data_IF_558319844918
#
_entry.id   IF_558319844918
#
_cell.length_a   1.000
_cell.length_b   1.000
_cell.length_c   1.000
_cell.angle_alpha   90.00
_cell.angle_beta   90.00
_cell.angle_gamma   90.00
#
_symmetry.space_group_name_H-M   'P 1'
#
loop_
_entity.id
_entity.type
_entity.pdbx_description
1 polymer ?
#
# COMPACT_ATOMS: atom_id res chain seq x y z
N UNK A 1 1.09 -12.73 -1.74
CA UNK A 1 2.15 -11.75 -1.03
C UNK A 1 2.23 -11.52 0.56
N UNK A 2 2.97 -11.53 0.81
CA UNK A 2 3.17 -10.04 1.91
C UNK A 2 3.46 -9.05 2.55
N UNK A 3 2.46 -8.22 2.81
CA UNK A 3 2.14 -6.70 2.88
C UNK A 3 2.75 -6.36 4.45
N UNK A 4 3.76 -5.31 4.40
CA UNK A 4 3.66 -4.30 5.83
C UNK A 4 3.42 -3.05 5.63
N UNK A 5 2.12 -2.55 6.62
CA UNK A 5 1.78 -0.99 6.20
C UNK A 5 2.22 -0.48 7.49
N UNK A 6 3.44 0.76 7.46
CA UNK A 6 3.66 1.95 8.14
C UNK A 6 2.57 2.57 8.71
N UNK A 7 3.13 3.63 9.89
CA UNK A 7 2.05 4.53 10.61
C UNK A 7 2.25 5.92 9.04
N UNK A 8 0.53 6.25 9.50
CA UNK A 8 0.09 7.42 8.61
C UNK A 8 0.60 8.29 8.82
N UNK A 9 1.26 8.91 7.68
CA UNK A 9 1.33 10.75 7.66
C UNK A 9 0.96 11.52 7.99
N UNK A 10 -0.16 12.57 8.87
CA UNK A 10 -1.00 13.26 8.36
C UNK A 10 -0.36 14.80 7.46
N UNK A 11 0.43 14.73 7.43
CA UNK A 11 1.63 15.35 7.09
C UNK A 11 1.43 15.67 5.13
N UNK A 12 1.52 14.61 4.29
CA UNK A 12 1.00 13.96 3.08
C UNK A 12 0.19 13.28 2.79
N UNK A 13 -1.16 12.36 4.05
CA UNK A 13 -1.51 12.05 3.98
C UNK A 13 -1.76 10.73 3.50
N UNK A 14 -0.07 10.24 3.87
CA UNK A 14 -0.03 9.20 2.87
C UNK A 14 0.46 7.85 4.13
N UNK A 15 0.21 6.57 3.62
CA UNK A 15 1.25 5.38 4.70
C UNK A 15 2.02 4.35 3.68
N UNK A 16 3.39 4.59 4.49
CA UNK A 16 4.17 3.53 3.70
C UNK A 16 4.10 1.95 3.52
N UNK A 17 3.79 1.96 2.32
CA UNK A 17 3.94 0.08 1.99
C UNK A 17 4.70 -0.27 1.83
N UNK A 18 5.05 -1.75 2.49
CA UNK A 18 6.32 -2.74 1.81
C UNK A 18 5.28 -4.10 1.49
N UNK A 19 5.22 -4.26 0.46
CA UNK A 19 4.80 -5.27 -0.36
C UNK A 19 6.42 -6.55 -0.89
N UNK A 20 5.98 -7.89 -0.29
CA UNK A 20 6.97 -8.54 -0.42
C UNK A 20 6.09 -10.02 -1.01
N UNK A 21 6.89 -10.32 -2.08
CA UNK A 21 6.62 -11.52 -3.09
C UNK A 21 7.81 -12.38 -3.51
N UNK A 22 8.19 -14.06 -3.24
CA UNK A 22 8.69 -14.26 -3.53
C UNK A 22 10.13 -13.64 -3.07
N UNK A 23 10.82 -12.72 -3.45
CA UNK A 23 12.45 -12.54 -3.17
C UNK A 23 12.48 -11.08 -3.21
N UNK A 24 11.22 -10.56 -4.31
CA UNK A 24 11.42 -8.71 -4.50
C UNK A 24 10.61 -8.30 -2.98
N UNK A 25 11.37 -6.78 -2.85
CA UNK A 25 10.66 -6.28 -1.61
C UNK A 25 10.21 -4.61 -2.30
N UNK A 26 8.67 -4.14 -2.65
CA UNK A 26 8.66 -2.99 -2.92
C UNK A 26 8.25 -2.47 -2.44
N UNK A 27 8.68 -1.10 -2.29
CA UNK A 27 8.02 -0.29 -1.23
C UNK A 27 7.34 1.01 -1.63
N UNK A 28 6.24 1.40 -1.51
CA UNK A 28 5.20 2.30 -2.48
C UNK A 28 4.87 3.28 -1.21
N UNK A 29 4.81 4.18 -1.39
CA UNK A 29 3.49 5.50 -0.47
C UNK A 29 1.89 5.56 -1.21
N UNK A 30 1.42 4.73 -0.38
CA UNK A 30 -0.22 5.35 -1.17
C UNK A 30 -0.79 6.04 -0.14
N UNK A 31 -1.90 6.95 -1.04
CA UNK A 31 -2.50 7.63 -0.39
C UNK A 31 -3.70 6.98 0.63
N UNK A 32 -3.81 7.63 1.69
CA UNK A 32 -4.63 6.85 2.80
C UNK A 32 -5.96 7.72 2.25
N UNK A 33 -7.11 6.56 2.76
CA UNK A 33 -8.53 7.20 2.80
C UNK A 33 -8.73 7.66 3.90
N UNK A 34 -9.45 8.78 3.70
CA UNK A 34 -10.00 10.39 5.13
C UNK A 34 -11.64 9.80 4.95
N UNK A 35 -12.08 9.99 5.88
CA UNK A 35 -13.51 9.73 6.49
C UNK A 35 -14.03 11.50 6.02
N UNK A 36 -15.41 11.03 6.41
CA UNK A 36 -16.41 12.48 6.12
C UNK A 36 -15.53 14.01 7.22
N UNK A 37 -14.71 13.58 7.94
CA UNK A 37 -14.28 14.57 8.74
C UNK A 37 -12.78 14.85 8.87
N UNK A 38 -12.12 14.04 7.37
CA UNK A 38 -10.95 14.28 7.32
C UNK A 38 -9.73 13.32 8.29
N UNK A 39 -10.29 12.50 9.22
CA UNK A 39 -9.49 11.40 10.12
C UNK A 39 -9.11 10.10 9.06
N UNK A 40 -7.93 9.78 9.83
CA UNK A 40 -7.59 8.29 8.75
C UNK A 40 -8.73 7.30 9.03
N UNK A 41 -9.12 6.94 7.92
CA UNK A 41 -9.79 5.65 7.71
C UNK A 41 -9.02 4.60 7.23
N UNK A 42 -8.75 3.51 8.44
CA UNK A 42 -8.24 2.56 8.40
C UNK A 42 -8.51 1.04 7.30
N UNK A 43 -9.57 1.48 7.33
CA UNK A 43 -10.57 0.07 6.85
C UNK A 43 -10.36 0.43 4.98
N UNK A 44 -11.01 1.72 4.70
CA UNK A 44 -10.87 2.00 3.42
C UNK A 44 -9.50 2.32 2.66
N UNK A 45 -8.55 2.72 3.73
CA UNK A 45 -7.39 2.47 3.40
C UNK A 45 -6.12 1.29 3.55
N UNK A 46 -6.97 0.29 3.52
CA UNK A 46 -6.68 -1.18 3.53
C UNK A 46 -6.99 -1.88 2.36
N UNK A 47 -8.43 -1.18 1.89
CA UNK A 47 -9.01 -1.85 0.52
C UNK A 47 -8.51 -1.37 -0.37
N UNK A 48 -7.43 0.17 -0.17
CA UNK A 48 -6.75 0.76 -1.28
C UNK A 48 -5.27 0.16 -1.53
N UNK A 49 -4.72 -0.71 -0.05
CA UNK A 49 -3.84 -1.04 -0.16
C UNK A 49 -4.00 -2.79 -0.84
N UNK A 50 -5.37 -3.57 -0.92
CA UNK A 50 -5.52 -4.68 -1.22
C UNK A 50 -5.38 -5.01 -2.61
N UNK A 51 -5.88 -3.37 -2.84
CA UNK A 51 -6.10 -3.11 -4.72
C UNK A 51 -4.75 -2.97 -5.49
N UNK A 52 -3.73 -2.33 -4.90
CA UNK A 52 -2.41 -2.10 -5.21
C UNK A 52 -1.45 -3.81 -5.28
N UNK A 53 -1.74 -4.38 -4.16
CA UNK A 53 -0.71 -5.51 -4.00
C UNK A 53 -1.10 -6.53 -5.06
N UNK A 54 -2.63 -6.62 -5.61
CA UNK A 54 -2.67 -6.91 -6.72
C UNK A 54 -2.02 -6.96 -7.90
N UNK A 55 -1.95 -5.13 -8.20
CA UNK A 55 -1.38 -4.90 -9.24
C UNK A 55 0.17 -4.71 -9.24
N UNK A 56 0.54 -5.30 -7.76
CA UNK A 56 2.40 -5.12 -7.39
C UNK A 56 2.51 -6.99 -8.12
N UNK A 57 1.69 -7.58 -7.39
CA UNK A 57 1.86 -8.85 -7.62
C UNK A 57 2.07 -9.40 -9.33
N UNK A 58 0.93 -8.67 -9.85
CA UNK A 58 1.27 -9.22 -11.31
C UNK A 58 2.31 -8.75 -11.76
N UNK A 59 2.93 -7.54 -11.51
CA UNK A 59 4.38 -6.89 -12.13
C UNK A 59 4.75 -7.55 -11.80
N UNK A 60 5.66 -7.69 -10.21
CA UNK A 60 6.38 -8.93 -10.46
C UNK A 60 6.63 -10.20 -11.02
N UNK A 61 5.11 -11.02 -10.86
CA UNK A 61 5.05 -11.87 -11.87
C UNK A 61 5.77 -11.91 -13.07
N UNK A 62 5.78 -10.72 -13.47
CA UNK A 62 5.44 -9.95 -15.49
C UNK A 62 7.61 -9.75 -15.64
N UNK A 63 8.23 -9.71 -14.14
CA UNK A 63 9.45 -9.08 -14.20
C UNK A 63 9.54 -7.45 -14.67
N UNK A 64 8.29 -7.26 -14.63
CA UNK A 64 7.94 -5.10 -14.43
C UNK A 64 8.90 -4.79 -13.27
N UNK A 65 8.24 -4.89 -12.18
CA UNK A 65 9.31 -4.75 -11.02
C UNK A 65 9.59 -5.57 -9.98
N UNK A 66 11.13 -5.53 -9.90
CA UNK A 66 12.29 -6.22 -9.36
C UNK A 66 12.71 -5.35 -8.08
#
# INVERSE_FOLDING_TARGET
MKISVGKFDPETRTVAVTFTHEKVRHRRLINAALDADGNYDRKATRELIDAQARGVEYKIERGIIG
#
